data_IF_385894200896
#
_entry.id   IF_385894200896
#
_cell.length_a   1.000
_cell.length_b   1.000
_cell.length_c   1.000
_cell.angle_alpha   90.00
_cell.angle_beta   90.00
_cell.angle_gamma   90.00
#
_symmetry.space_group_name_H-M   'P 1'
#
loop_
_entity.id
_entity.type
_entity.pdbx_description
1 polymer ?
#
# COMPACT_ATOMS: atom_id res chain seq x y z
N UNK A 1 -20.62 35.11 -4.38
CA UNK A 1 -20.26 34.27 -3.10
C UNK A 1 -19.35 32.95 -3.71
N UNK A 2 -17.88 32.91 -3.73
CA UNK A 2 -17.31 31.48 -3.66
C UNK A 2 -17.81 30.54 -2.49
N UNK A 3 -17.43 29.79 -2.29
CA UNK A 3 -17.78 28.82 -1.01
C UNK A 3 -16.62 28.27 -0.18
N UNK A 4 -17.70 28.76 1.46
CA UNK A 4 -16.18 28.46 2.50
C UNK A 4 -15.53 27.56 1.95
N UNK A 5 -14.03 27.77 2.62
CA UNK A 5 -13.23 26.83 3.44
C UNK A 5 -12.87 25.13 2.93
N UNK A 6 -12.23 25.01 2.04
CA UNK A 6 -11.42 23.88 1.93
C UNK A 6 -10.82 24.02 3.09
N UNK A 7 -11.42 23.49 4.79
CA UNK A 7 -10.06 23.07 5.64
C UNK A 7 -9.03 21.89 5.04
N UNK A 8 -7.78 22.85 4.68
CA UNK A 8 -6.44 22.24 4.55
C UNK A 8 -6.69 20.37 5.18
N UNK A 9 -7.10 19.55 4.58
CA UNK A 9 -6.71 17.83 4.72
C UNK A 9 -5.48 18.06 5.37
N UNK A 10 -5.03 18.47 6.97
CA UNK A 10 -3.86 18.18 7.69
C UNK A 10 -2.91 16.74 7.05
N UNK A 11 -3.85 16.29 6.08
CA UNK A 11 -2.97 14.75 5.68
C UNK A 11 -3.18 14.69 4.74
N UNK A 12 -2.40 13.26 4.28
CA UNK A 12 -2.70 12.85 3.44
C UNK A 12 -3.85 11.99 3.29
N UNK A 13 -4.47 11.50 2.16
CA UNK A 13 -5.59 11.05 2.14
C UNK A 13 -5.55 9.73 0.66
N UNK A 14 -5.06 8.82 1.43
CA UNK A 14 -4.92 7.83 0.52
C UNK A 14 -6.34 6.40 0.23
N UNK A 15 -6.63 6.32 -0.97
CA UNK A 15 -8.10 5.68 -1.33
C UNK A 15 -7.51 4.77 -2.30
N UNK A 16 -7.93 3.31 -1.94
CA UNK A 16 -7.33 2.04 -2.18
C UNK A 16 -8.56 2.12 -3.55
N UNK A 17 -8.01 1.31 -4.70
CA UNK A 17 -8.92 1.48 -5.75
C UNK A 17 -8.99 0.22 -6.09
N UNK A 18 -8.19 -1.14 -6.12
CA UNK A 18 -8.36 -2.65 -6.04
C UNK A 18 -7.22 -2.97 -6.40
N UNK A 19 -7.23 -4.57 -6.41
CA UNK A 19 -5.91 -4.99 -6.48
C UNK A 19 -6.18 -5.54 -8.29
N UNK A 20 -5.10 -5.52 -9.50
CA UNK A 20 -5.08 -6.09 -10.57
C UNK A 20 -3.88 -6.94 -10.17
N UNK A 21 -4.42 -8.52 -10.93
CA UNK A 21 -2.95 -9.35 -11.74
C UNK A 21 -2.70 -9.11 -12.59
N UNK A 22 -1.54 -8.98 -13.00
CA UNK A 22 -1.10 -8.91 -14.55
C UNK A 22 -0.42 -10.14 -14.70
N UNK A 23 -0.62 -10.88 -15.81
CA UNK A 23 -0.50 -12.58 -16.44
C UNK A 23 1.37 -12.47 -16.70
N UNK A 24 1.44 -11.33 -17.50
CA UNK A 24 2.47 -10.92 -18.40
C UNK A 24 3.63 -10.89 -16.88
N UNK A 25 3.85 -9.88 -16.36
CA UNK A 25 4.24 -10.12 -15.01
C UNK A 25 4.23 -11.07 -13.50
N UNK A 26 3.60 -11.88 -13.11
CA UNK A 26 2.92 -12.42 -12.90
C UNK A 26 3.19 -11.59 -11.63
N UNK A 27 2.37 -10.85 -11.34
CA UNK A 27 2.36 -10.21 -10.02
C UNK A 27 1.03 -9.47 -9.40
N UNK A 28 0.89 -9.44 -8.10
CA UNK A 28 -0.19 -9.03 -7.49
C UNK A 28 0.29 -7.46 -7.71
N UNK A 29 -1.12 -5.75 -7.99
CA UNK A 29 -0.29 -4.58 -8.21
C UNK A 29 -1.67 -4.07 -7.50
N UNK A 30 -1.77 -3.32 -5.88
CA UNK A 30 -2.36 -2.78 -5.45
C UNK A 30 -2.21 -1.26 -5.97
N UNK A 31 -3.58 -0.71 -6.38
CA UNK A 31 -3.82 0.68 -6.80
C UNK A 31 -4.47 1.41 -5.72
N UNK A 32 -3.68 2.88 -5.34
CA UNK A 32 -4.05 3.36 -4.56
C UNK A 32 -4.15 4.72 -5.43
N UNK A 33 -4.91 6.00 -5.02
CA UNK A 33 -5.16 7.12 -5.22
C UNK A 33 -4.49 8.09 -3.72
N UNK A 34 -3.66 8.60 -3.96
CA UNK A 34 -3.34 9.58 -2.87
C UNK A 34 -3.50 11.09 -3.11
N UNK A 35 -4.33 11.89 -2.21
CA UNK A 35 -4.50 13.63 -1.96
C UNK A 35 -3.10 14.50 -0.67
N UNK A 36 -2.52 15.05 -1.96
CA UNK A 36 -1.73 15.60 -0.62
C UNK A 36 -2.35 17.02 -0.03
N UNK A 37 -2.19 16.88 1.00
CA UNK A 37 -2.85 18.25 1.52
C UNK A 37 -3.01 19.57 0.77
N UNK A 38 -2.45 19.78 -0.03
CA UNK A 38 -2.32 21.07 -1.16
C UNK A 38 -3.74 20.81 -2.16
N UNK A 39 -4.00 19.72 -2.06
CA UNK A 39 -4.88 18.90 -3.25
C UNK A 39 -4.93 18.30 -4.48
N UNK A 40 -2.99 18.10 -4.18
CA UNK A 40 -3.12 17.40 -5.96
C UNK A 40 -3.01 15.83 -5.65
N UNK A 41 -3.81 15.31 -6.79
CA UNK A 41 -3.82 13.98 -7.19
C UNK A 41 -2.50 13.26 -7.48
N UNK A 42 -2.55 11.77 -6.83
CA UNK A 42 -1.14 10.85 -7.77
C UNK A 42 -1.61 9.76 -7.69
N UNK A 43 -1.57 8.90 -8.54
CA UNK A 43 -1.97 7.29 -8.54
C UNK A 43 -0.50 6.81 -8.06
N UNK A 44 -0.67 5.66 -7.58
CA UNK A 44 0.57 5.02 -6.98
C UNK A 44 0.12 3.45 -6.86
N UNK A 45 1.13 2.49 -7.30
CA UNK A 45 0.90 1.07 -7.82
C UNK A 45 2.28 0.24 -6.61
N UNK A 46 1.44 -0.28 -6.10
CA UNK A 46 2.81 -0.97 -4.51
C UNK A 46 2.51 -2.71 -5.76
N UNK A 47 3.57 -3.01 -5.42
CA UNK A 47 4.07 -4.21 -6.36
C UNK A 47 4.70 -4.86 -5.81
N UNK A 48 3.83 -6.76 -5.32
CA UNK A 48 4.33 -7.91 -4.89
C UNK A 48 4.31 -8.75 -6.11
N UNK A 49 5.58 -9.02 -6.24
CA UNK A 49 6.13 -10.07 -7.24
C UNK A 49 5.59 -11.18 -6.72
N UNK A 50 5.54 -12.25 -7.61
CA UNK A 50 5.08 -13.78 -8.02
C UNK A 50 5.90 -14.56 -6.83
N UNK A 51 7.36 -14.13 -7.13
CA UNK A 51 8.71 -14.75 -6.23
C UNK A 51 8.42 -15.00 -4.29
N UNK A 52 8.25 -13.69 -3.97
CA UNK A 52 7.59 -12.65 -2.75
C UNK A 52 6.66 -13.45 -2.56
N UNK A 53 5.31 -13.69 -3.21
CA UNK A 53 3.98 -14.44 -2.56
C UNK A 53 3.91 -15.92 -2.33
N UNK A 54 4.85 -16.48 -3.35
CA UNK A 54 4.99 -17.89 -3.35
C UNK A 54 5.96 -18.11 -2.42
N UNK A 55 7.31 -17.53 -2.21
CA UNK A 55 7.92 -17.83 -0.75
C UNK A 55 7.44 -17.57 0.49
N UNK A 56 6.43 -16.50 0.21
CA UNK A 56 6.10 -16.09 1.70
C UNK A 56 4.77 -17.20 2.28
N UNK A 57 3.80 -17.47 1.32
CA UNK A 57 2.78 -17.96 1.92
C UNK A 57 3.39 -19.93 1.45
N UNK A 58 4.51 -19.92 0.94
CA UNK A 58 5.14 -21.43 1.15
C UNK A 58 3.87 -22.14 -0.24
N UNK A 59 3.32 -21.24 -1.29
CA UNK A 59 3.11 -21.92 -2.19
C UNK A 59 3.59 -23.55 -3.03
N UNK A 60 2.94 -24.49 -2.73
CA UNK A 60 3.19 -25.71 -2.99
C UNK A 60 3.36 -25.40 -5.17
N UNK A 61 4.94 -25.83 -5.57
CA UNK A 61 4.98 -25.95 -7.04
C UNK A 61 4.20 -27.01 -7.70
N UNK A 62 3.00 -27.09 -7.58
CA UNK A 62 2.52 -28.25 -8.02
C UNK A 62 1.68 -28.07 -9.33
N UNK A 63 1.12 -28.41 -9.79
CA UNK A 63 -0.28 -28.20 -10.79
C UNK A 63 -0.69 -26.87 -10.72
N UNK A 64 -1.54 -27.11 -9.62
CA UNK A 64 -2.49 -26.08 -8.66
C UNK A 64 -1.76 -25.11 -8.16
N UNK A 65 -0.59 -24.86 -8.57
CA UNK A 65 0.04 -23.80 -8.09
C UNK A 65 -0.76 -22.06 -8.14
N UNK A 66 -1.22 -21.85 -9.61
CA UNK A 66 -2.18 -20.83 -10.17
C UNK A 66 -3.19 -21.15 -9.11
N UNK A 67 -4.16 -21.97 -9.21
CA UNK A 67 -5.10 -21.99 -8.16
C UNK A 67 -5.21 -21.99 -6.59
N UNK A 68 -3.96 -22.67 -6.10
CA UNK A 68 -3.35 -22.31 -4.92
C UNK A 68 -3.35 -20.61 -4.63
N UNK A 69 -2.30 -19.96 -5.41
CA UNK A 69 -1.69 -18.26 -5.25
C UNK A 69 -3.52 -17.26 -5.38
N UNK A 70 -4.14 -17.75 -6.41
CA UNK A 70 -5.65 -16.96 -6.27
C UNK A 70 -6.36 -17.16 -4.83
N UNK A 71 -6.53 -18.43 -4.07
CA UNK A 71 -6.83 -18.66 -3.05
C UNK A 71 -6.39 -17.44 -2.24
N UNK A 72 -5.09 -17.83 -2.22
CA UNK A 72 -4.32 -16.96 -1.15
C UNK A 72 -4.57 -15.42 -1.42
N UNK A 73 -4.20 -15.38 -2.30
CA UNK A 73 -4.70 -13.97 -2.48
C UNK A 73 -6.04 -13.10 -2.25
N UNK A 74 -7.05 -13.90 -2.62
CA UNK A 74 -8.52 -13.33 -2.32
C UNK A 74 -8.51 -13.77 -0.51
N UNK A 75 -8.26 -15.00 0.34
CA UNK A 75 -8.03 -15.36 1.33
C UNK A 75 -7.06 -14.21 2.25
N UNK A 76 -6.33 -13.86 1.54
CA UNK A 76 -5.36 -12.83 2.16
C UNK A 76 -5.04 -11.28 1.87
N UNK A 77 -6.07 -11.17 1.23
CA UNK A 77 -6.43 -9.39 0.85
C UNK A 77 -6.07 -8.39 2.00
N UNK A 78 -6.65 -8.89 2.99
CA UNK A 78 -6.51 -7.72 3.69
C UNK A 78 -4.65 -7.44 4.06
N UNK A 79 -4.04 -8.64 4.00
CA UNK A 79 -2.70 -8.32 4.51
C UNK A 79 -1.81 -7.79 3.42
N UNK A 80 -2.08 -7.79 2.05
CA UNK A 80 -1.53 -7.10 1.21
C UNK A 80 -2.00 -5.99 1.33
N UNK A 81 -3.32 -5.55 1.18
CA UNK A 81 -3.57 -3.91 1.60
C UNK A 81 -3.15 -3.45 3.12
N UNK A 82 -2.75 -3.83 3.79
CA UNK A 82 -2.15 -3.46 5.14
C UNK A 82 -0.44 -3.03 4.72
N UNK A 83 0.87 -3.96 3.90
CA UNK A 83 1.73 -4.07 3.62
C UNK A 83 1.54 -2.64 2.56
N UNK A 84 0.51 -2.45 1.38
CA UNK A 84 0.66 -1.32 0.79
C UNK A 84 0.29 -0.52 1.19
N UNK A 85 -0.45 -0.08 2.39
CA UNK A 85 0.01 1.22 2.88
C UNK A 85 0.63 1.70 3.81
N UNK A 86 1.36 0.96 4.63
CA UNK A 86 3.02 1.38 4.95
C UNK A 86 3.71 1.87 4.12
N UNK A 87 3.83 0.99 3.04
CA UNK A 87 4.22 1.07 1.78
C UNK A 87 4.38 2.47 1.27
N UNK A 88 3.41 3.13 1.32
CA UNK A 88 2.78 4.34 0.52
C UNK A 88 3.07 5.49 1.66
N UNK A 89 2.76 5.06 2.82
CA UNK A 89 3.23 6.17 4.37
C UNK A 89 4.86 6.13 4.02
N UNK A 90 5.62 5.09 4.02
CA UNK A 90 6.63 5.19 4.14
C UNK A 90 7.33 6.25 2.70
N UNK A 91 6.72 5.88 1.62
CA UNK A 91 6.97 6.88 0.42
C UNK A 91 6.49 8.34 1.29
N UNK A 92 5.57 8.88 1.72
CA UNK A 92 5.23 10.16 1.87
C UNK A 92 6.10 10.81 2.78
N UNK A 93 7.02 10.51 4.37
CA UNK A 93 7.91 10.24 4.46
C UNK A 93 8.99 10.79 3.94
N UNK A 94 9.35 10.08 2.97
CA UNK A 94 10.57 10.18 2.68
C UNK A 94 10.33 11.55 1.57
N UNK A 95 8.91 12.05 1.52
CA UNK A 95 9.40 12.91 0.35
C UNK A 95 9.96 12.39 -0.90
N UNK A 96 9.97 11.67 -1.52
CA UNK A 96 10.56 11.17 -2.76
C UNK A 96 9.05 11.47 -3.77
N UNK A 97 9.75 12.40 -5.10
CA UNK A 97 9.13 12.47 -6.02
C UNK A 97 8.37 11.59 -6.85
N UNK A 98 7.09 11.15 -6.30
CA UNK A 98 5.98 9.75 -7.23
C UNK A 98 6.12 9.69 -8.31
N UNK A 99 7.34 9.46 -9.61
CA UNK A 99 7.41 9.42 -10.21
C UNK A 99 7.62 7.80 -10.72
N UNK A 100 8.12 6.81 -10.11
CA UNK A 100 8.63 5.94 -10.16
C UNK A 100 7.22 5.44 -9.17
N UNK A 101 6.18 5.02 -9.44
CA UNK A 101 4.89 4.21 -9.07
C UNK A 101 5.00 2.77 -8.47
N UNK A 102 6.22 1.82 -8.72
CA UNK A 102 6.14 0.49 -7.67
C UNK A 102 7.09 0.52 -6.91
N UNK A 103 6.35 0.31 -6.07
CA UNK A 103 7.15 -0.09 -4.23
C UNK A 103 7.42 -1.63 -4.27
N UNK A 104 8.56 -2.15 -4.25
CA UNK A 104 8.97 -3.59 -4.39
C UNK A 104 9.21 -3.67 -3.01
N UNK A 105 8.47 -4.66 -2.47
CA UNK A 105 8.65 -5.46 -1.20
C UNK A 105 8.69 -6.68 -1.46
N UNK A 106 10.22 -6.99 -1.09
CA UNK A 106 10.92 -8.40 -1.17
C UNK A 106 11.57 -9.50 0.12
N UNK A 107 10.83 -8.13 1.26
CA UNK A 107 11.47 -8.26 2.92
C UNK A 107 10.32 -8.77 3.53
N UNK A 108 11.00 -10.20 3.69
CA UNK A 108 9.67 -11.06 4.46
C UNK A 108 9.59 -11.12 5.58
N UNK A 109 10.92 -10.73 6.30
CA UNK A 109 11.01 -10.38 7.55
C UNK A 109 9.88 -8.82 8.05
N UNK A 110 9.97 -8.40 7.20
CA UNK A 110 9.44 -6.44 7.19
C UNK A 110 7.73 -7.37 7.25
N UNK A 111 7.52 -8.14 5.83
CA UNK A 111 6.08 -8.47 5.87
C UNK A 111 5.35 -9.22 7.18
N UNK A 112 5.96 -10.35 7.68
CA UNK A 112 6.08 -10.93 8.79
C UNK A 112 6.10 -9.93 9.66
N UNK A 113 6.81 -8.83 10.24
CA UNK A 113 6.11 -7.97 11.21
C UNK A 113 5.09 -7.28 11.22
N UNK A 114 4.41 -7.11 9.92
CA UNK A 114 3.14 -6.75 9.65
C UNK A 114 2.18 -7.56 10.02
N UNK A 115 1.99 -9.02 9.51
CA UNK A 115 1.41 -9.88 9.98
C UNK A 115 1.13 -10.18 11.13
N UNK A 116 2.14 -10.12 12.04
CA UNK A 116 2.30 -10.11 13.38
C UNK A 116 1.96 -8.93 14.08
N UNK A 117 1.31 -7.77 13.72
CA UNK A 117 1.45 -6.59 13.83
C UNK A 117 2.24 -6.02 15.36
N UNK A 118 3.57 -6.23 14.38
CA UNK A 118 4.98 -5.26 15.21
C UNK A 118 4.86 -4.31 14.76
N UNK A 119 3.99 -3.66 13.26
CA UNK A 119 4.48 -3.17 12.54
C UNK A 119 3.45 -2.94 11.88
N UNK A 120 2.50 -1.82 11.99
CA UNK A 120 1.04 -1.68 11.95
C UNK A 120 0.96 0.09 10.63
N UNK A 121 0.52 0.16 10.20
CA UNK A 121 -0.01 1.12 9.05
C UNK A 121 -0.59 2.40 10.46
N UNK A 122 0.33 3.67 10.04
CA UNK A 122 -0.42 4.86 10.90
C UNK A 122 -1.26 5.74 10.37
N UNK A 123 -1.45 5.24 9.43
CA UNK A 123 -3.28 5.72 8.52
C UNK A 123 -3.93 5.28 9.56
N UNK A 124 -5.00 6.25 9.95
CA UNK A 124 -6.83 6.21 10.68
C UNK A 124 -7.58 5.91 9.01
N UNK A 125 -8.24 4.86 8.89
CA UNK A 125 -9.33 4.16 8.20
C UNK A 125 -10.49 5.25 8.60
N UNK A 126 -10.98 6.17 7.88
CA UNK A 126 -12.36 6.86 7.75
C UNK A 126 -13.58 5.99 7.47
N UNK A 127 -13.56 5.49 6.04
CA UNK A 127 -14.60 4.96 5.47
C UNK A 127 -13.60 3.85 4.41
N UNK A 128 -14.43 2.60 4.41
CA UNK A 128 -13.78 1.59 4.24
C UNK A 128 -13.28 2.20 2.49
N UNK A 129 -12.29 1.86 2.84
CA UNK A 129 -11.00 1.86 1.84
C UNK A 129 -10.63 3.31 1.68
N UNK A 130 -10.85 4.16 2.36
CA UNK A 130 -10.26 5.60 2.46
C UNK A 130 -9.13 5.95 3.53
N UNK A 131 -7.97 6.28 3.83
CA UNK A 131 -7.40 6.33 4.68
C UNK A 131 -6.69 8.16 5.25
N UNK A 132 -6.76 8.51 6.46
CA UNK A 132 -5.99 9.79 6.37
C UNK A 132 -4.34 9.12 7.51
N UNK A 133 -3.74 9.83 6.27
CA UNK A 133 -1.92 9.69 6.96
C UNK A 133 -2.05 10.84 7.42
N UNK A 134 -0.86 11.38 8.43
CA UNK A 134 -0.49 12.86 8.60
C UNK A 134 0.84 12.10 8.88
N UNK A 135 1.77 13.15 8.30
CA UNK A 135 3.04 12.57 8.36
C UNK A 135 3.75 12.90 10.26
N UNK A 136 4.74 12.28 10.40
CA UNK A 136 5.16 12.51 11.91
C UNK A 136 5.96 14.07 11.84
N UNK A 137 6.20 15.34 12.07
CA UNK A 137 7.03 16.57 11.71
C UNK A 137 7.83 15.80 11.83
N UNK A 138 8.81 15.44 11.14
CA UNK A 138 10.53 15.70 11.60
C UNK A 138 10.70 16.87 12.59
N UNK A 139 10.96 16.92 13.64
CA UNK A 139 11.20 17.61 14.23
C UNK A 139 12.95 17.70 14.20
N UNK A 140 13.33 18.53 13.12
CA UNK A 140 14.70 18.82 12.55
C UNK A 140 14.96 19.29 13.92
N UNK A 141 16.33 18.58 14.52
CA UNK A 141 16.90 18.79 15.44
C UNK A 141 17.92 19.94 14.34
N UNK A 142 17.95 21.34 14.47
CA UNK A 142 18.93 21.90 13.39
C UNK A 142 20.20 21.56 14.11
#
# INVERSE_FOLDING_TARGET
>A
MPIRNTKNLEGWKIVFVDFVERHTDLCLLGRFEITSPEGKIKSIRVKFSREFIDDYFRIPGDVNIKKNRAKILEEKKWLFKKWALIRIEELIDKSVDIDEPEIFSKDSDWAKKIEEGSVLPRSQEIISNIYLYVPEKRIGFK
#
